data_IF_821047614221
#
_entry.id   IF_821047614221
#
_cell.length_a   1.000
_cell.length_b   1.000
_cell.length_c   1.000
_cell.angle_alpha   90.00
_cell.angle_beta   90.00
_cell.angle_gamma   90.00
#
_symmetry.space_group_name_H-M   'P 1'
#
loop_
_entity.id
_entity.type
_entity.pdbx_description
1 polymer ?
#
# COMPACT_ATOMS: atom_id res chain seq x y z
N UNK A 1 -19.21 4.74 21.28
CA UNK A 1 -20.28 3.66 21.37
C UNK A 1 -21.37 4.02 23.00
N UNK A 2 -20.52 4.51 23.85
CA UNK A 2 -21.58 3.69 25.05
C UNK A 2 -22.98 5.18 25.37
N UNK A 3 -23.13 6.26 24.23
CA UNK A 3 -24.56 6.60 24.53
C UNK A 3 -25.37 6.16 23.96
N UNK A 4 -25.38 6.07 22.63
CA UNK A 4 -26.28 5.58 21.47
C UNK A 4 -27.37 3.98 22.26
N UNK A 5 -26.52 3.16 22.54
CA UNK A 5 -27.02 2.09 23.24
C UNK A 5 -27.99 2.07 24.71
N UNK A 6 -27.18 3.18 25.12
CA UNK A 6 -27.57 3.45 25.87
C UNK A 6 -29.24 4.12 25.91
N UNK A 7 -29.61 4.97 25.16
CA UNK A 7 -30.57 5.33 24.55
C UNK A 7 -31.27 4.69 24.23
N UNK A 8 -31.27 3.95 23.32
CA UNK A 8 -31.69 2.94 22.45
C UNK A 8 -32.43 1.87 23.24
N UNK A 9 -31.42 0.96 24.24
CA UNK A 9 -32.32 0.10 25.30
C UNK A 9 -33.20 0.42 25.65
N UNK A 10 -33.28 1.78 26.28
CA UNK A 10 -34.50 2.54 26.97
C UNK A 10 -35.39 2.90 26.11
N UNK A 11 -35.41 3.56 24.61
CA UNK A 11 -36.91 3.31 24.06
C UNK A 11 -37.34 1.93 23.68
N UNK A 12 -36.63 0.90 23.96
CA UNK A 12 -37.05 -0.22 23.33
C UNK A 12 -38.08 -1.10 24.75
N UNK A 13 -37.59 -0.07 26.11
CA UNK A 13 -37.81 -1.08 27.39
C UNK A 13 -38.89 0.00 27.40
N UNK A 14 -39.36 1.45 26.74
CA UNK A 14 -40.31 2.28 27.71
C UNK A 14 -41.57 1.63 27.47
N UNK A 15 -42.49 1.77 28.37
CA UNK A 15 -43.87 0.96 28.06
C UNK A 15 -44.91 1.64 27.28
N UNK A 16 -44.86 3.04 27.48
CA UNK A 16 -45.58 3.89 26.95
C UNK A 16 -45.09 4.42 25.29
N UNK A 17 -44.34 4.06 25.13
CA UNK A 17 -44.25 4.02 23.29
C UNK A 17 -44.68 2.91 22.76
N UNK A 18 -44.68 3.64 21.61
CA UNK A 18 -45.54 3.08 20.67
C UNK A 18 -44.46 2.44 19.53
N UNK A 19 -44.35 1.38 19.63
CA UNK A 19 -43.12 0.54 18.97
C UNK A 19 -43.45 0.48 17.57
N UNK A 20 -44.50 0.20 17.07
CA UNK A 20 -44.85 0.28 15.53
C UNK A 20 -44.36 1.39 15.42
N UNK A 21 -44.86 2.83 15.79
CA UNK A 21 -44.40 3.77 14.91
C UNK A 21 -42.93 4.24 15.62
N UNK A 22 -42.07 3.78 16.20
CA UNK A 22 -40.61 3.81 16.27
C UNK A 22 -39.75 3.27 15.32
N UNK A 23 -40.98 1.71 15.01
CA UNK A 23 -40.14 1.23 13.86
C UNK A 23 -40.09 2.00 12.40
N UNK A 24 -41.49 1.76 12.30
CA UNK A 24 -41.59 3.04 11.33
C UNK A 24 -41.03 4.12 10.95
N UNK A 25 -40.35 4.89 11.95
CA UNK A 25 -39.61 6.14 11.81
C UNK A 25 -38.34 5.04 12.35
N UNK A 26 -37.26 4.62 12.50
CA UNK A 26 -36.26 4.60 12.20
C UNK A 26 -36.27 3.71 10.83
N UNK A 27 -37.35 3.04 10.02
CA UNK A 27 -37.19 2.84 8.89
C UNK A 27 -37.16 3.66 8.08
N UNK A 28 -37.90 4.92 8.10
CA UNK A 28 -37.44 6.20 7.20
C UNK A 28 -36.47 7.02 7.83
N UNK A 29 -35.59 6.79 8.89
CA UNK A 29 -34.14 7.04 9.45
C UNK A 29 -33.20 6.28 7.90
N UNK A 30 -33.44 4.81 8.13
CA UNK A 30 -32.66 4.28 7.20
C UNK A 30 -32.18 4.40 5.67
N UNK A 31 -34.06 5.23 5.59
CA UNK A 31 -34.09 5.00 3.84
C UNK A 31 -34.51 5.99 3.30
N UNK A 32 -34.68 7.49 4.12
CA UNK A 32 -35.34 8.28 3.20
C UNK A 32 -34.25 9.69 3.36
N UNK A 33 -33.47 9.84 4.83
CA UNK A 33 -32.44 11.02 4.89
C UNK A 33 -31.36 11.19 3.89
N UNK A 34 -30.94 12.44 4.41
CA UNK A 34 -29.64 12.84 3.71
C UNK A 34 -28.79 13.05 4.40
N UNK A 35 -28.66 12.51 5.97
CA UNK A 35 -27.50 12.85 7.23
C UNK A 35 -27.55 11.72 7.14
N UNK A 36 -25.81 11.36 7.15
CA UNK A 36 -25.50 9.41 7.55
C UNK A 36 -25.30 9.77 9.15
N UNK A 37 -25.09 10.58 10.11
CA UNK A 37 -25.74 9.96 11.50
C UNK A 37 -27.06 9.43 12.00
N UNK A 38 -28.01 10.21 11.13
CA UNK A 38 -29.50 9.82 11.12
C UNK A 38 -29.78 8.03 10.55
N UNK A 39 -28.98 8.12 9.38
CA UNK A 39 -28.91 6.96 8.83
C UNK A 39 -28.80 5.76 9.40
N UNK A 40 -27.03 5.75 10.54
CA UNK A 40 -26.96 5.03 11.34
C UNK A 40 -27.32 4.78 12.81
N UNK A 41 -27.92 5.97 13.10
CA UNK A 41 -28.90 5.59 14.41
C UNK A 41 -30.23 4.97 13.90
N UNK A 42 -30.73 4.71 12.75
CA UNK A 42 -31.58 3.97 12.16
C UNK A 42 -31.29 2.83 12.12
N UNK A 43 -30.54 2.31 11.37
CA UNK A 43 -30.10 0.95 10.93
C UNK A 43 -30.00 0.58 12.89
N UNK A 44 -29.26 1.06 13.64
CA UNK A 44 -28.59 0.49 15.47
C UNK A 44 -30.00 0.35 15.54
N UNK A 45 -31.36 1.08 15.30
CA UNK A 45 -32.56 1.01 16.26
C UNK A 45 -33.25 -0.18 15.30
N UNK A 46 -33.20 -0.22 14.41
CA UNK A 46 -33.99 -1.44 13.88
C UNK A 46 -33.08 -2.57 13.80
N UNK A 47 -31.87 -3.17 14.04
CA UNK A 47 -31.33 -4.00 13.79
C UNK A 47 -31.66 -4.55 15.93
N UNK A 48 -32.47 -4.35 17.00
CA UNK A 48 -32.95 -4.31 17.61
C UNK A 48 -34.25 -5.03 17.69
N UNK A 49 -35.18 -4.80 16.54
CA UNK A 49 -36.29 -5.17 16.70
C UNK A 49 -36.30 -6.58 16.17
N UNK A 50 -35.26 -7.06 15.87
CA UNK A 50 -34.85 -8.49 15.69
C UNK A 50 -35.86 -8.98 14.40
N UNK A 51 -36.22 -8.62 13.57
CA UNK A 51 -37.06 -8.69 12.53
C UNK A 51 -36.27 -8.68 11.48
N UNK A 52 -36.02 -10.33 10.87
CA UNK A 52 -35.28 -10.88 10.26
C UNK A 52 -35.41 -10.27 8.38
N UNK A 53 -36.59 -9.85 8.55
CA UNK A 53 -36.83 -8.95 6.70
C UNK A 53 -36.17 -7.92 6.85
N UNK A 54 -35.54 -7.37 7.86
CA UNK A 54 -34.21 -6.03 7.69
C UNK A 54 -33.03 -6.50 7.46
N UNK A 55 -32.96 -7.81 7.21
CA UNK A 55 -31.29 -8.54 6.88
C UNK A 55 -31.17 -7.79 5.64
N UNK A 56 -32.19 -8.30 4.48
CA UNK A 56 -31.78 -7.31 3.56
C UNK A 56 -31.80 -5.97 3.23
N UNK A 57 -32.18 -4.96 4.01
CA UNK A 57 -31.98 -3.92 4.28
C UNK A 57 -30.41 -3.20 4.85
N UNK A 58 -29.98 -4.24 5.35
CA UNK A 58 -28.46 -4.20 6.57
C UNK A 58 -27.80 -4.47 5.25
N UNK A 59 -28.11 -5.55 3.89
CA UNK A 59 -26.58 -6.23 3.16
C UNK A 59 -26.96 -4.76 2.00
N UNK A 60 -28.40 -4.22 1.75
CA UNK A 60 -27.64 -3.32 0.87
C UNK A 60 -26.96 -2.32 1.26
N UNK A 61 -27.23 -1.37 2.51
CA UNK A 61 -27.14 -0.16 3.38
C UNK A 61 -25.33 -0.43 4.11
N UNK A 62 -25.11 -1.48 4.24
CA UNK A 62 -23.70 -2.06 4.92
C UNK A 62 -22.81 -2.52 3.74
N UNK A 63 -23.13 -2.40 2.32
CA UNK A 63 -22.35 -2.10 0.96
C UNK A 63 -21.09 -0.87 1.06
N UNK A 64 -21.97 0.15 1.82
CA UNK A 64 -20.93 1.67 2.03
C UNK A 64 -20.53 1.97 3.59
N UNK A 65 -18.75 1.90 3.16
CA UNK A 65 -18.07 1.58 4.43
C UNK A 65 -18.70 2.70 5.48
N UNK A 66 -19.28 3.56 5.40
CA UNK A 66 -19.28 4.73 6.44
C UNK A 66 -21.07 3.88 7.05
N UNK A 67 -21.47 2.87 7.08
CA UNK A 67 -22.59 1.40 7.27
C UNK A 67 -22.23 0.43 7.56
N UNK A 68 -21.33 0.25 7.12
CA UNK A 68 -21.01 -1.22 7.12
C UNK A 68 -20.75 -1.60 8.66
N UNK A 69 -20.27 -1.28 9.82
CA UNK A 69 -20.30 -1.55 10.68
C UNK A 69 -21.44 -1.38 11.89
N UNK A 70 -22.33 -0.28 11.62
CA UNK A 70 -23.25 -0.55 11.92
C UNK A 70 -24.40 -1.57 11.34
N UNK A 71 -24.63 -2.00 10.03
CA UNK A 71 -25.14 -3.58 9.53
C UNK A 71 -24.70 -4.51 10.00
N UNK A 72 -23.25 -4.28 10.22
CA UNK A 72 -22.79 -5.89 10.48
C UNK A 72 -23.44 -6.18 11.97
N UNK A 73 -23.39 -5.21 12.78
CA UNK A 73 -23.77 -5.26 14.32
C UNK A 73 -25.73 -5.79 13.85
N UNK A 74 -25.99 -4.88 13.08
CA UNK A 74 -27.32 -5.53 13.11
C UNK A 74 -27.94 -6.17 12.53
N UNK A 75 -27.06 -7.30 11.60
CA UNK A 75 -27.18 -8.55 10.73
C UNK A 75 -27.02 -9.78 12.44
N UNK A 76 -25.69 -9.29 12.97
CA UNK A 76 -25.54 -10.49 13.87
C UNK A 76 -26.81 -10.27 15.01
N UNK A 77 -28.15 -9.38 15.02
CA UNK A 77 -29.19 -9.41 15.80
C UNK A 77 -30.38 -9.71 15.28
N UNK A 78 -30.15 -9.86 13.78
CA UNK A 78 -31.89 -10.16 12.98
C UNK A 78 -31.40 -11.56 12.09
N UNK A 79 -30.33 -11.66 11.67
CA UNK A 79 -29.98 -12.93 10.82
C UNK A 79 -30.54 -14.04 11.78
N UNK A 80 -31.02 -15.31 10.58
CA UNK A 80 -31.37 -16.55 11.92
C UNK A 80 -30.10 -17.14 11.39
N UNK A 81 -29.31 -16.88 10.03
CA UNK A 81 -27.60 -17.13 9.83
C UNK A 81 -26.76 -15.72 10.56
N UNK A 82 -26.17 -15.77 11.66
CA UNK A 82 -25.60 -14.13 11.31
C UNK A 82 -23.83 -14.15 10.78
N UNK A 83 -23.40 -15.63 10.84
CA UNK A 83 -22.27 -15.85 9.89
C UNK A 83 -22.03 -15.60 8.78
N UNK A 84 -23.22 -16.33 7.84
CA UNK A 84 -23.74 -16.05 6.55
C UNK A 84 -23.96 -14.80 6.03
N UNK A 85 -24.83 -14.22 6.70
CA UNK A 85 -24.95 -12.60 6.82
C UNK A 85 -23.56 -12.42 6.89
N UNK A 86 -22.94 -12.21 7.84
CA UNK A 86 -21.71 -11.59 7.49
C UNK A 86 -20.68 -11.72 6.63
N UNK A 87 -20.57 -12.95 6.24
CA UNK A 87 -19.65 -13.61 5.28
C UNK A 87 -20.06 -12.84 3.72
N UNK A 88 -21.45 -12.83 3.83
CA UNK A 88 -21.94 -12.42 2.39
C UNK A 88 -21.75 -10.77 2.13
N UNK A 89 -21.82 -9.59 3.53
CA UNK A 89 -21.48 -8.73 3.78
C UNK A 89 -19.98 -8.31 3.09
N UNK A 90 -19.18 -9.37 3.63
CA UNK A 90 -17.97 -9.38 3.61
C UNK A 90 -16.69 -9.32 2.17
N UNK A 91 -17.96 -10.32 1.83
CA UNK A 91 -17.64 -10.44 0.28
C UNK A 91 -17.99 -8.97 -0.62
N UNK A 92 -18.49 -7.98 -0.30
CA UNK A 92 -18.66 -6.91 -1.03
C UNK A 92 -18.24 -5.80 -0.75
N UNK A 93 -17.44 -5.67 0.74
CA UNK A 93 -16.48 -4.59 1.37
C UNK A 93 -15.20 -4.67 1.14
N UNK A 94 -14.78 -3.23 1.38
CA UNK A 94 -12.91 -3.52 1.11
C UNK A 94 -12.36 -2.08 1.45
N UNK A 95 -12.14 -2.13 2.96
CA UNK A 95 -11.84 -1.28 3.63
C UNK A 95 -12.23 -1.36 5.32
N UNK A 96 -12.28 -0.93 6.41
CA UNK A 96 -12.59 -0.47 7.61
C UNK A 96 -13.69 -1.73 7.65
N UNK A 97 -15.09 -1.85 6.86
CA UNK A 97 -16.03 -2.68 6.60
C UNK A 97 -15.50 -3.55 6.32
N UNK A 98 -14.36 -4.43 6.17
CA UNK A 98 -14.39 -5.60 5.89
C UNK A 98 -13.65 -6.16 6.95
N UNK A 99 -12.37 -5.34 7.65
CA UNK A 99 -11.80 -5.11 8.90
C UNK A 99 -12.46 -5.64 10.65
N UNK A 100 -14.08 -5.04 10.31
CA UNK A 100 -14.85 -5.31 11.27
C UNK A 100 -15.76 -6.77 11.32
N UNK A 101 -15.91 -6.93 9.56
CA UNK A 101 -16.25 -8.34 10.23
C UNK A 101 -15.71 -9.27 9.96
N UNK A 102 -14.18 -9.62 9.48
CA UNK A 102 -13.49 -10.69 9.36
C UNK A 102 -13.17 -10.80 11.15
N UNK A 103 -12.79 -9.88 11.65
CA UNK A 103 -12.87 -9.80 12.71
C UNK A 103 -14.12 -10.86 13.90
N UNK A 104 -15.65 -10.61 13.49
CA UNK A 104 -16.38 -10.99 14.18
C UNK A 104 -16.77 -12.33 13.48
N UNK A 105 -15.95 -13.19 12.15
CA UNK A 105 -15.51 -13.82 11.92
C UNK A 105 -14.72 -14.90 12.25
N UNK A 106 -13.79 -14.32 13.36
CA UNK A 106 -12.60 -15.12 13.52
C UNK A 106 -12.57 -15.98 14.62
N UNK A 107 -13.68 -16.67 14.69
CA UNK A 107 -14.18 -18.06 15.57
C UNK A 107 -15.04 -19.18 14.31
N UNK A 108 -15.54 -18.80 13.33
CA UNK A 108 -16.19 -19.52 12.57
C UNK A 108 -15.72 -20.92 12.49
N UNK A 109 -16.27 -22.35 12.48
CA UNK A 109 -16.55 -23.33 12.38
C UNK A 109 -16.76 -23.79 10.74
N UNK A 110 -17.50 -23.00 9.91
CA UNK A 110 -17.86 -22.80 8.39
C UNK A 110 -16.62 -22.96 7.38
N UNK A 111 -16.46 -24.23 6.96
CA UNK A 111 -15.20 -24.63 6.20
C UNK A 111 -15.56 -23.81 4.80
N UNK A 112 -16.87 -23.27 4.59
CA UNK A 112 -16.60 -22.45 3.45
C UNK A 112 -15.88 -20.51 3.50
N UNK A 113 -16.65 -20.55 4.95
CA UNK A 113 -16.03 -19.40 5.45
C UNK A 113 -14.42 -19.44 5.52
N UNK A 114 -13.98 -19.94 6.49
CA UNK A 114 -13.03 -20.33 6.47
C UNK A 114 -12.17 -20.88 4.94
N UNK A 115 -12.32 -21.50 4.13
CA UNK A 115 -11.64 -21.82 2.82
C UNK A 115 -11.56 -20.13 2.35
N UNK A 116 -12.87 -19.21 2.12
CA UNK A 116 -12.65 -17.82 1.81
C UNK A 116 -11.83 -17.07 2.56
N UNK A 117 -11.95 -17.51 3.83
CA UNK A 117 -10.75 -16.13 4.96
C UNK A 117 -9.10 -16.49 4.11
N UNK A 118 -9.20 -17.99 3.96
CA UNK A 118 -7.88 -18.38 3.59
C UNK A 118 -7.61 -17.44 2.10
N UNK A 119 -8.48 -17.80 1.20
CA UNK A 119 -8.32 -16.98 -0.03
C UNK A 119 -8.65 -15.81 -0.57
N UNK A 120 -9.06 -14.88 -0.13
CA UNK A 120 -10.09 -13.55 -0.22
C UNK A 120 -10.03 -12.90 0.98
N UNK A 121 -10.45 -13.37 2.34
CA UNK A 121 -10.68 -12.76 3.23
C UNK A 121 -9.61 -11.52 3.86
N UNK A 122 -8.52 -11.90 3.57
CA UNK A 122 -7.19 -11.00 4.01
C UNK A 122 -7.36 -9.85 3.05
N UNK A 123 -7.60 -9.85 1.40
CA UNK A 123 -7.48 -9.14 0.98
C UNK A 123 -7.95 -7.63 1.30
N UNK A 124 -7.32 -6.38 1.22
CA UNK A 124 -8.15 -5.64 1.62
C UNK A 124 -7.57 -3.81 0.84
N UNK A 125 -8.26 -2.50 1.32
CA UNK A 125 -7.46 -1.47 0.53
C UNK A 125 -7.19 -1.03 1.64
N UNK A 126 -7.11 -1.26 3.02
CA UNK A 126 -6.34 -0.02 4.12
C UNK A 126 -5.25 -1.28 4.08
N UNK A 127 -4.67 -2.22 4.58
CA UNK A 127 -3.36 -2.63 4.75
C UNK A 127 -4.16 -4.81 5.11
N UNK A 128 -3.39 -5.45 4.72
CA UNK A 128 -3.66 -6.82 4.29
C UNK A 128 -3.30 -7.70 5.56
N UNK A 129 -2.52 -7.10 6.72
CA UNK A 129 -1.80 -7.58 7.72
C UNK A 129 -2.53 -6.97 8.67
N UNK A 130 -3.77 -6.54 8.90
CA UNK A 130 -5.02 -5.60 9.56
C UNK A 130 -5.61 -7.32 9.88
N UNK A 131 -5.99 -8.80 8.90
CA UNK A 131 -6.55 -9.89 8.71
C UNK A 131 -5.44 -11.01 7.95
N UNK A 132 -4.67 -10.68 8.00
CA UNK A 132 -4.01 -11.45 7.62
C UNK A 132 -3.77 -12.79 8.91
N UNK A 133 -3.13 -12.68 10.18
CA UNK A 133 -3.45 -12.89 11.51
C UNK A 133 -4.33 -14.32 11.28
N UNK A 134 -5.71 -13.26 11.23
CA UNK A 134 -7.05 -13.67 11.75
C UNK A 134 -7.34 -15.28 10.69
N UNK A 135 -6.80 -14.59 9.26
CA UNK A 135 -7.80 -15.21 8.27
C UNK A 135 -6.71 -16.79 8.12
N UNK A 136 -5.25 -16.61 8.47
CA UNK A 136 -4.27 -17.93 8.74
C UNK A 136 -5.06 -18.86 9.47
N UNK A 137 -4.83 -18.41 10.72
CA UNK A 137 -5.24 -18.44 12.29
C UNK A 137 -6.63 -19.94 11.96
N UNK A 138 -7.73 -18.69 11.51
CA UNK A 138 -8.90 -19.57 11.65
C UNK A 138 -9.15 -20.22 10.63
N UNK A 139 -9.21 -19.42 9.44
CA UNK A 139 -9.07 -20.33 8.02
C UNK A 139 -8.09 -21.72 8.09
N UNK A 140 -7.18 -21.99 9.09
CA UNK A 140 -6.32 -23.25 8.58
C UNK A 140 -5.84 -23.15 7.96
N UNK A 141 -4.41 -22.49 7.46
CA UNK A 141 -3.87 -22.28 6.74
C UNK A 141 -2.36 -23.52 7.19
N UNK A 142 -2.11 -24.44 7.69
CA UNK A 142 -1.42 -24.94 7.82
C UNK A 142 -1.83 -26.45 7.37
N UNK A 143 -3.40 -26.93 8.07
CA UNK A 143 -3.77 -27.95 7.58
C UNK A 143 -4.31 -27.41 6.08
N UNK A 144 -4.92 -26.87 5.81
CA UNK A 144 -5.25 -26.26 3.98
C UNK A 144 -4.04 -26.51 3.23
N UNK A 145 -2.49 -26.28 3.27
CA UNK A 145 -1.69 -26.46 2.81
C UNK A 145 -1.24 -28.11 2.74
N UNK A 146 -1.74 -28.61 4.32
CA UNK A 146 -1.30 -30.22 4.35
C UNK A 146 -2.41 -30.93 3.21
N UNK A 147 -3.76 -30.77 3.41
CA UNK A 147 -4.60 -31.45 3.07
C UNK A 147 -4.84 -31.56 1.28
N UNK A 148 -4.42 -30.29 0.53
CA UNK A 148 -4.60 -30.06 -0.82
C UNK A 148 -2.76 -29.73 -1.35
N UNK A 149 -2.63 -30.49 -1.96
CA UNK A 149 -1.26 -30.76 -2.68
C UNK A 149 -1.18 -30.10 -4.06
N UNK A 150 -0.28 -29.53 -4.09
CA UNK A 150 -0.22 -28.27 -5.84
C UNK A 150 -1.59 -27.43 -6.12
N UNK A 151 -2.75 -26.90 -5.16
CA UNK A 151 -3.65 -26.18 -5.15
C UNK A 151 -3.17 -24.83 -5.53
N UNK A 152 -2.81 -24.08 -6.90
CA UNK A 152 -2.53 -23.10 -7.15
C UNK A 152 -2.85 -21.67 -6.97
N UNK A 153 -4.32 -21.58 -6.58
CA UNK A 153 -5.03 -20.69 -5.63
C UNK A 153 -4.91 -20.64 -4.12
N UNK A 154 -4.28 -21.73 -3.74
CA UNK A 154 -4.15 -21.57 -2.36
C UNK A 154 -2.73 -21.10 -2.03
N UNK A 155 -2.11 -21.58 -2.96
CA UNK A 155 -0.33 -21.56 -2.68
C UNK A 155 -0.02 -19.78 -3.12
N UNK A 156 -1.15 -19.48 -4.18
CA UNK A 156 -0.88 -17.83 -4.08
C UNK A 156 -1.37 -17.21 -2.84
N UNK A 157 -2.39 -17.19 -2.44
CA UNK A 157 -3.17 -16.83 -0.99
C UNK A 157 -2.18 -16.95 0.09
N UNK A 158 -1.74 -18.17 0.37
CA UNK A 158 -0.53 -18.74 1.41
C UNK A 158 0.55 -17.94 1.32
N UNK A 159 1.14 -18.04 -0.02
CA UNK A 159 2.43 -16.62 -0.24
C UNK A 159 2.16 -15.33 0.66
N UNK A 160 1.19 -14.79 -0.22
CA UNK A 160 0.38 -13.43 0.08
C UNK A 160 0.41 -13.10 1.57
N UNK A 161 -0.59 -14.13 2.30
CA UNK A 161 -0.49 -14.64 3.86
C UNK A 161 0.83 -14.44 4.58
N UNK A 162 1.67 -15.47 4.52
CA UNK A 162 2.89 -15.48 4.58
C UNK A 162 3.70 -14.32 4.78
N UNK A 163 3.39 -13.63 3.24
CA UNK A 163 4.28 -12.08 3.56
C UNK A 163 3.68 -11.45 4.70
N UNK A 164 2.40 -10.91 4.56
CA UNK A 164 1.48 -10.00 5.25
C UNK A 164 2.24 -10.25 6.74
N UNK A 165 2.37 -11.44 7.09
CA UNK A 165 2.15 -11.86 8.31
C UNK A 165 3.78 -11.63 9.03
N UNK A 166 4.55 -11.86 8.16
CA UNK A 166 5.93 -11.45 7.71
C UNK A 166 6.68 -10.17 8.42
N UNK A 167 5.84 -9.21 7.41
CA UNK A 167 5.87 -7.91 7.15
C UNK A 167 5.26 -6.63 8.34
N UNK A 168 4.57 -7.37 9.18
CA UNK A 168 4.07 -7.17 10.05
C UNK A 168 2.85 -5.67 10.50
N UNK A 169 1.96 -5.58 11.26
CA UNK A 169 1.34 -4.89 11.15
C UNK A 169 0.68 -3.85 12.26
N UNK A 170 -0.13 -3.52 12.28
CA UNK A 170 -1.10 -2.94 13.51
C UNK A 170 -1.73 -4.50 14.30
N UNK A 171 -1.96 -5.79 13.87
CA UNK A 171 -2.40 -6.82 14.33
C UNK A 171 -1.34 -7.35 14.40
N UNK A 172 -1.67 -9.12 15.17
CA UNK A 172 -0.94 -10.15 15.39
C UNK A 172 0.13 -10.55 13.80
N UNK A 173 0.66 -11.23 14.36
CA UNK A 173 1.93 -11.33 13.00
C UNK A 173 2.46 -12.30 12.82
N UNK A 174 3.36 -12.69 12.14
CA UNK A 174 4.37 -14.19 12.21
C UNK A 174 4.99 -14.56 13.52
N UNK A 175 5.31 -13.88 14.27
CA UNK A 175 5.45 -13.86 15.48
C UNK A 175 4.78 -14.30 16.51
N UNK A 176 3.47 -14.69 16.37
CA UNK A 176 2.43 -14.25 17.04
C UNK A 176 0.97 -15.75 16.45
N UNK A 177 1.77 -16.40 15.09
CA UNK A 177 1.42 -17.41 14.47
C UNK A 177 2.03 -18.81 14.83
N UNK A 178 1.61 -19.51 15.84
CA UNK A 178 1.79 -20.94 16.47
C UNK A 178 1.95 -21.73 15.62
N UNK A 179 1.68 -21.58 14.23
CA UNK A 179 2.07 -22.64 13.61
C UNK A 179 2.57 -22.54 11.90
N UNK A 180 3.41 -20.64 12.31
CA UNK A 180 4.01 -20.15 11.75
C UNK A 180 5.20 -21.03 10.83
N UNK A 181 5.93 -21.73 11.51
CA UNK A 181 7.49 -22.16 11.52
C UNK A 181 6.68 -23.48 9.93
N UNK A 182 5.58 -24.22 10.76
CA UNK A 182 5.18 -25.38 9.79
C UNK A 182 4.83 -25.08 8.54
N UNK A 183 3.66 -23.81 8.50
CA UNK A 183 2.81 -23.55 7.77
C UNK A 183 4.31 -22.89 6.03
N UNK A 184 4.87 -22.11 6.69
CA UNK A 184 6.24 -21.95 5.67
C UNK A 184 6.61 -22.66 5.35
N UNK A 185 7.42 -24.34 5.97
CA UNK A 185 8.01 -25.26 6.11
C UNK A 185 6.78 -26.18 4.89
N UNK A 186 5.73 -26.45 4.89
CA UNK A 186 4.72 -27.18 3.89
C UNK A 186 4.81 -26.10 2.31
N UNK A 187 4.37 -24.81 2.76
CA UNK A 187 4.75 -24.01 1.40
C UNK A 187 5.59 -23.92 0.80
N UNK A 188 7.11 -24.03 1.72
CA UNK A 188 8.18 -23.72 -0.06
C UNK A 188 8.33 -25.66 -0.56
N UNK A 189 7.70 -26.24 0.31
CA UNK A 189 7.92 -28.00 -0.26
C UNK A 189 6.93 -27.90 -1.43
N UNK A 190 5.90 -27.59 -1.30
CA UNK A 190 5.14 -27.33 -2.16
C UNK A 190 5.01 -26.42 -3.44
N UNK A 191 5.73 -25.62 -3.15
CA UNK A 191 6.48 -24.61 -4.10
C UNK A 191 7.33 -25.01 -4.61
N UNK A 192 8.26 -26.03 -4.34
CA UNK A 192 9.52 -26.49 -4.73
C UNK A 192 9.45 -27.29 -5.69
N UNK A 193 7.95 -27.66 -6.32
CA UNK A 193 7.21 -28.57 -7.17
C UNK A 193 5.89 -27.91 -8.04
N UNK A 194 5.68 -26.92 -7.47
CA UNK A 194 4.48 -25.94 -8.42
C UNK A 194 5.25 -24.95 -9.80
N UNK A 195 4.54 -25.06 -10.42
CA UNK A 195 4.52 -23.79 -11.97
C UNK A 195 4.88 -22.76 -10.87
N UNK A 196 5.51 -22.01 -10.58
CA UNK A 196 6.27 -20.52 -10.10
C UNK A 196 5.46 -19.15 -10.92
N UNK A 197 5.57 -18.47 -9.95
CA UNK A 197 5.37 -16.80 -10.68
C UNK A 197 6.69 -15.99 -9.54
N UNK A 198 6.31 -15.06 -10.41
CA UNK A 198 7.20 -13.63 -9.82
C UNK A 198 6.53 -13.07 -8.51
N UNK A 199 5.60 -12.96 -8.11
CA UNK A 199 5.03 -13.33 -6.84
C UNK A 199 5.95 -14.19 -5.49
N UNK A 200 5.59 -15.83 -6.10
CA UNK A 200 6.14 -16.69 -5.60
C UNK A 200 7.66 -15.92 -4.98
N UNK A 201 8.40 -15.95 -6.23
CA UNK A 201 9.59 -15.42 -6.19
C UNK A 201 10.34 -14.25 -4.91
N UNK A 202 8.87 -13.19 -4.99
CA UNK A 202 9.21 -11.93 -4.01
C UNK A 202 8.67 -12.66 -2.36
N UNK A 203 7.67 -13.37 -2.36
CA UNK A 203 7.28 -13.96 -1.06
C UNK A 203 8.55 -15.09 -0.76
N UNK A 204 9.24 -15.66 -1.54
CA UNK A 204 9.92 -16.90 -0.86
C UNK A 204 11.70 -15.77 -0.08
N UNK A 205 11.53 -14.71 -1.02
CA UNK A 205 12.62 -13.36 -0.56
C UNK A 205 12.33 -13.21 0.88
N UNK A 206 10.67 -12.58 0.86
CA UNK A 206 10.03 -11.88 2.45
C UNK A 206 10.37 -13.09 3.40
N UNK A 207 10.12 -14.41 3.01
CA UNK A 207 10.67 -15.53 3.55
C UNK A 207 12.61 -15.85 4.72
N UNK A 208 12.66 -15.52 2.75
CA UNK A 208 14.52 -15.67 3.56
C UNK A 208 15.31 -14.44 4.24
N UNK A 209 14.41 -13.34 4.03
CA UNK A 209 14.29 -12.07 5.13
C UNK A 209 14.42 -12.06 6.33
N UNK A 210 12.96 -12.66 7.00
CA UNK A 210 12.69 -12.82 8.08
C UNK A 210 13.10 -13.97 8.61
N UNK A 211 14.10 -15.18 7.88
CA UNK A 211 14.99 -16.06 8.28
C UNK A 211 16.46 -15.48 8.23
N UNK A 212 16.86 -14.64 8.14
CA UNK A 212 18.31 -13.69 8.01
C UNK A 212 17.90 -13.16 9.05
N UNK A 213 16.99 -12.39 9.53
CA UNK A 213 17.11 -11.42 10.65
C UNK A 213 17.73 -11.25 11.85
N UNK A 214 19.18 -10.87 11.73
CA UNK A 214 19.53 -11.29 12.99
C UNK A 214 19.65 -9.93 13.93
N UNK A 215 18.47 -9.08 14.10
CA UNK A 215 17.58 -8.19 15.26
C UNK A 215 16.74 -8.88 15.81
N UNK A 216 16.57 -10.30 15.08
CA UNK A 216 14.87 -10.81 15.82
C UNK A 216 15.50 -11.78 16.92
N UNK A 217 14.69 -11.84 18.10
CA UNK A 217 14.24 -12.62 19.37
C UNK A 217 14.49 -13.82 18.88
N UNK A 218 15.91 -14.35 18.41
CA UNK A 218 15.36 -15.85 17.89
C UNK A 218 15.55 -16.86 19.36
N UNK A 219 15.58 -16.17 20.64
CA UNK A 219 15.04 -17.34 21.61
C UNK A 219 13.98 -17.30 21.70
N UNK A 220 13.11 -16.33 21.71
CA UNK A 220 11.80 -16.74 21.43
C UNK A 220 10.79 -17.43 20.73
N UNK A 221 11.31 -16.80 19.23
CA UNK A 221 10.85 -17.78 17.87
C UNK A 221 11.69 -19.01 18.08
N UNK A 222 12.57 -19.71 18.37
CA UNK A 222 12.86 -21.14 18.91
C UNK A 222 11.65 -21.68 19.92
N UNK A 223 11.38 -20.80 21.14
CA UNK A 223 10.00 -21.64 21.78
C UNK A 223 8.45 -21.48 21.00
N UNK A 224 8.70 -21.05 19.87
CA UNK A 224 7.23 -20.65 18.79
C UNK A 224 7.71 -21.63 17.76
N UNK A 225 8.45 -22.70 17.57
CA UNK A 225 9.09 -23.80 16.63
C UNK A 225 9.56 -23.02 15.26
N UNK A 226 10.37 -22.37 15.74
CA UNK A 226 11.93 -21.71 14.59
C UNK A 226 12.97 -21.86 15.24
N UNK A 227 13.06 -23.12 15.36
CA UNK A 227 14.48 -23.64 16.20
C UNK A 227 15.76 -23.71 14.92
N UNK A 228 16.75 -23.54 15.47
CA UNK A 228 17.83 -23.66 14.71
C UNK A 228 18.24 -24.42 13.36
N UNK A 229 17.65 -25.95 13.62
CA UNK A 229 17.68 -26.69 12.97
C UNK A 229 16.62 -26.18 11.45
N UNK A 230 15.27 -26.19 12.06
CA UNK A 230 14.12 -25.37 11.20
C UNK A 230 14.38 -24.50 10.37
N UNK A 231 15.10 -23.54 10.92
CA UNK A 231 15.62 -21.90 10.20
C UNK A 231 16.94 -22.66 8.99
N UNK A 232 17.44 -22.93 9.47
CA UNK A 232 18.76 -23.71 8.35
C UNK A 232 18.12 -24.71 7.09
N UNK A 233 17.09 -25.35 7.48
CA UNK A 233 16.50 -26.21 6.38
C UNK A 233 15.91 -25.26 5.85
N UNK A 234 14.94 -24.20 6.13
CA UNK A 234 14.49 -23.54 5.77
C UNK A 234 14.51 -21.99 4.50
N UNK A 235 15.79 -22.07 5.11
CA UNK A 235 17.23 -20.80 4.48
C UNK A 235 17.79 -21.77 3.16
N UNK A 236 17.99 -22.91 3.30
CA UNK A 236 18.47 -24.22 2.23
C UNK A 236 17.12 -23.78 1.07
N UNK A 237 15.49 -24.24 1.49
CA UNK A 237 14.89 -24.57 0.80
C UNK A 237 14.92 -22.99 0.11
N UNK A 238 14.51 -21.69 0.62
CA UNK A 238 14.43 -20.54 -0.11
C UNK A 238 15.97 -20.28 -0.84
N UNK A 239 16.72 -21.01 -0.76
CA UNK A 239 17.93 -20.91 -1.73
C UNK A 239 17.74 -21.64 -2.76
N UNK A 240 17.40 -22.96 -2.51
CA UNK A 240 17.36 -23.43 -3.87
C UNK A 240 16.60 -23.57 -4.53
N UNK A 241 15.17 -22.53 -4.68
CA UNK A 241 14.21 -21.94 -5.07
C UNK A 241 14.69 -20.91 -5.79
N UNK A 242 14.92 -20.17 -4.79
CA UNK A 242 15.86 -18.69 -5.51
C UNK A 242 17.02 -18.85 -6.40
N UNK A 243 17.66 -19.44 -6.48
CA UNK A 243 18.87 -19.82 -7.20
C UNK A 243 18.04 -20.81 -8.70
N UNK A 244 17.20 -20.78 -8.45
CA UNK A 244 16.57 -21.30 -9.87
C UNK A 244 17.24 -20.25 -11.19
N UNK A 245 17.23 -21.36 -12.45
CA UNK A 245 17.74 -20.23 -13.68
C UNK A 245 16.59 -19.46 -14.29
N UNK A 246 15.53 -19.87 -13.94
CA UNK A 246 13.93 -19.78 -14.94
C UNK A 246 13.79 -18.61 -14.35
N UNK A 247 14.48 -17.53 -13.35
CA UNK A 247 13.80 -16.41 -12.95
C UNK A 247 14.39 -15.12 -13.67
N UNK A 248 15.74 -14.96 -13.90
CA UNK A 248 15.93 -14.30 -15.04
C UNK A 248 15.50 -14.37 -16.31
N UNK A 249 14.99 -15.04 -16.74
CA UNK A 249 14.19 -15.37 -17.96
C UNK A 249 12.59 -14.69 -17.33
N UNK A 250 11.94 -14.99 -16.69
CA UNK A 250 10.77 -14.62 -15.78
C UNK A 250 10.44 -13.23 -16.02
N UNK A 251 11.83 -12.76 -15.10
CA UNK A 251 11.82 -11.43 -14.93
C UNK A 251 12.06 -10.15 -16.06
N UNK A 252 12.85 -10.28 -17.38
CA UNK A 252 12.37 -10.16 -18.49
C UNK A 252 11.93 -10.09 -19.20
N UNK A 253 10.81 -11.42 -19.16
CA UNK A 253 10.34 -11.11 -19.57
C UNK A 253 8.52 -10.05 -19.10
N UNK A 254 8.61 -10.09 -17.84
CA UNK A 254 8.03 -9.01 -17.18
C UNK A 254 8.27 -7.67 -17.02
N UNK A 255 9.30 -7.61 -17.18
CA UNK A 255 9.99 -5.94 -17.64
C UNK A 255 9.69 -5.35 -18.82
N UNK A 256 8.91 -6.47 -19.93
CA UNK A 256 8.76 -5.98 -21.30
C UNK A 256 6.85 -6.10 -21.03
N UNK A 257 6.23 -6.45 -20.05
CA UNK A 257 4.65 -6.49 -20.31
C UNK A 257 4.33 -4.85 -19.63
N UNK A 258 2.80 -4.56 -20.71
CA UNK A 258 2.71 -3.98 -20.62
C UNK A 258 1.35 -3.41 -19.50
N UNK A 259 1.28 -4.52 -18.76
CA UNK A 259 0.45 -4.31 -17.50
C UNK A 259 1.39 -4.14 -16.52
N UNK A 260 1.31 -2.91 -15.90
CA UNK A 260 2.04 -2.44 -14.64
C UNK A 260 2.18 -3.25 -13.41
N UNK A 261 1.08 -3.99 -13.01
CA UNK A 261 1.46 -5.18 -12.30
C UNK A 261 2.14 -5.50 -12.41
N UNK A 262 2.59 -6.66 -13.54
CA UNK A 262 3.41 -7.40 -13.69
C UNK A 262 4.84 -6.97 -13.81
N UNK A 263 5.01 -5.65 -14.85
CA UNK A 263 6.17 -4.96 -14.76
C UNK A 263 7.05 -4.75 -13.17
N UNK A 264 6.19 -4.80 -12.58
CA UNK A 264 6.09 -3.51 -10.64
C UNK A 264 6.74 -5.00 -9.94
N UNK A 265 5.91 -6.08 -10.25
CA UNK A 265 6.93 -7.03 -9.53
C UNK A 265 7.90 -8.15 -9.88
N UNK A 266 7.81 -7.67 -11.82
CA UNK A 266 9.38 -8.07 -12.46
C UNK A 266 10.86 -7.08 -12.08
N UNK A 267 10.40 -5.77 -12.02
CA UNK A 267 10.88 -4.79 -11.54
C UNK A 267 11.98 -4.78 -10.04
N UNK A 268 10.96 -5.42 -9.19
CA UNK A 268 11.26 -5.83 -7.93
C UNK A 268 12.23 -6.98 -7.34
N UNK A 269 11.92 -7.82 -8.42
CA UNK A 269 12.81 -9.13 -8.77
C UNK A 269 14.18 -8.67 -9.16
N UNK A 270 13.98 -7.76 -10.21
CA UNK A 270 15.13 -7.73 -11.01
C UNK A 270 16.12 -7.09 -9.80
N UNK A 271 15.49 -6.04 -8.87
CA UNK A 271 16.75 -5.83 -8.18
C UNK A 271 17.37 -6.61 -6.80
N UNK A 272 16.44 -7.46 -6.62
CA UNK A 272 17.04 -9.08 -6.19
C UNK A 272 18.36 -9.42 -6.58
N UNK A 273 17.51 -10.03 -7.78
CA UNK A 273 19.06 -10.63 -8.73
C UNK A 273 19.91 -9.73 -9.30
N UNK A 274 19.74 -8.29 -8.56
CA UNK A 274 20.99 -7.41 -9.68
C UNK A 274 20.73 -7.29 -11.40
N UNK A 275 19.30 -7.57 -11.65
CA UNK A 275 19.35 -6.88 -13.33
C UNK A 275 19.77 -6.15 -13.16
N UNK A 276 20.01 -5.43 -14.78
CA UNK A 276 19.78 -3.86 -15.03
C UNK A 276 18.33 -3.56 -15.54
N UNK A 277 17.94 -2.66 -15.07
CA UNK A 277 16.56 -2.43 -15.41
C UNK A 277 16.66 -0.96 -16.16
N UNK A 278 17.80 0.00 -16.39
CA UNK A 278 17.52 1.09 -17.22
C UNK A 278 16.55 1.10 -17.95
N UNK A 279 17.55 0.28 -19.06
CA UNK A 279 16.35 0.48 -20.76
C UNK A 279 14.92 0.00 -20.50
N UNK A 280 14.33 -0.89 -19.58
CA UNK A 280 13.11 -0.79 -19.67
C UNK A 280 12.40 0.05 -18.75
N UNK A 281 13.03 1.46 -17.99
CA UNK A 281 12.10 2.32 -17.46
C UNK A 281 12.53 3.85 -18.60
N UNK A 282 13.70 3.56 -19.20
CA UNK A 282 14.05 4.31 -20.44
C UNK A 282 13.04 4.50 -21.45
N UNK A 283 12.31 2.74 -21.79
CA UNK A 283 11.06 2.51 -23.26
C UNK A 283 10.19 3.05 -22.80
N UNK A 284 9.41 3.14 -21.02
CA UNK A 284 8.67 3.52 -20.69
C UNK A 284 8.28 5.18 -20.64
N UNK A 285 9.27 5.94 -20.37
CA UNK A 285 9.66 7.05 -20.46
C UNK A 285 9.23 7.79 -21.76
N UNK A 286 10.17 6.70 -21.97
CA UNK A 286 9.28 7.50 -23.94
C UNK A 286 8.20 7.53 -24.44
N UNK A 287 7.73 6.04 -24.06
CA UNK A 287 6.26 6.38 -24.12
C UNK A 287 5.30 7.21 -23.60
N UNK A 288 5.09 7.49 -22.52
CA UNK A 288 4.84 8.29 -21.25
C UNK A 288 5.55 8.93 -20.62
N UNK A 289 6.18 10.30 -21.40
CA UNK A 289 6.80 11.28 -20.91
C UNK A 289 6.22 12.42 -19.94
N UNK A 290 5.40 12.67 -20.12
CA UNK A 290 3.71 13.55 -19.49
C UNK A 290 3.61 12.73 -17.75
N UNK A 291 4.05 11.41 -17.88
CA UNK A 291 3.85 11.03 -16.23
C UNK A 291 4.93 10.70 -15.55
N UNK A 292 5.30 11.77 -14.49
CA UNK A 292 6.25 12.27 -13.20
C UNK A 292 6.74 10.73 -12.91
N UNK A 293 6.13 9.81 -12.59
CA UNK A 293 6.14 8.47 -11.83
C UNK A 293 7.30 7.52 -12.72
N UNK A 294 7.38 7.87 -14.41
CA UNK A 294 8.24 7.02 -15.20
C UNK A 294 9.18 7.77 -14.79
N UNK A 295 9.24 9.22 -14.70
CA UNK A 295 11.31 9.85 -14.47
C UNK A 295 11.33 9.51 -12.60
N UNK A 296 10.55 9.53 -11.99
CA UNK A 296 10.98 9.04 -10.75
C UNK A 296 11.56 7.37 -11.20
N UNK A 297 10.97 6.53 -11.24
CA UNK A 297 11.40 4.98 -11.45
C UNK A 297 12.65 5.05 -12.61
N UNK A 298 13.19 5.87 -13.59
CA UNK A 298 14.16 6.32 -14.16
C UNK A 298 15.49 6.75 -13.75
N UNK A 299 14.92 7.19 -13.02
CA UNK A 299 16.09 8.27 -12.38
C UNK A 299 17.01 7.74 -10.99
N UNK A 300 16.32 6.65 -10.39
CA UNK A 300 16.34 6.19 -8.80
C UNK A 300 17.49 4.97 -9.39
N UNK A 301 17.63 4.58 -11.27
CA UNK A 301 18.30 3.59 -11.66
C UNK A 301 19.18 4.25 -12.86
N UNK A 302 19.52 5.84 -12.25
CA UNK A 302 20.49 6.26 -13.70
C UNK A 302 21.90 6.28 -12.95
N UNK A 303 22.51 6.11 -13.74
CA UNK A 303 23.90 6.51 -13.70
C UNK A 303 24.67 7.54 -14.38
N UNK A 304 26.00 8.10 -14.05
CA UNK A 304 26.54 8.92 -14.34
C UNK A 304 26.73 8.96 -16.23
N UNK A 305 26.81 7.68 -17.40
CA UNK A 305 26.77 7.15 -18.39
C UNK A 305 25.73 7.93 -19.15
N UNK A 306 24.80 7.68 -18.40
CA UNK A 306 23.08 7.29 -18.70
C UNK A 306 22.84 8.93 -18.65
N UNK A 307 22.91 9.48 -17.57
CA UNK A 307 22.05 10.99 -17.18
C UNK A 307 22.48 12.53 -18.47
N UNK A 308 23.44 12.26 -19.38
CA UNK A 308 23.25 13.28 -20.56
C UNK A 308 22.19 12.87 -21.47
N UNK A 309 21.69 11.83 -21.66
CA UNK A 309 20.68 11.14 -22.29
C UNK A 309 19.62 11.34 -21.88
N UNK A 310 19.32 11.68 -20.20
CA UNK A 310 18.16 11.42 -19.67
C UNK A 310 17.62 13.35 -19.49
N UNK A 311 18.97 14.12 -19.12
CA UNK A 311 18.98 15.96 -19.50
C UNK A 311 18.29 16.29 -20.78
N UNK A 312 18.78 15.71 -21.72
CA UNK A 312 18.59 16.13 -23.13
C UNK A 312 17.24 15.82 -23.69
N UNK A 313 16.79 14.78 -23.43
CA UNK A 313 15.66 14.14 -23.77
C UNK A 313 14.31 15.28 -22.19
N UNK A 314 14.65 15.58 -21.38
CA UNK A 314 13.86 16.23 -20.48
C UNK A 314 13.51 17.64 -21.28
N UNK A 315 15.04 18.29 -21.46
CA UNK A 315 14.95 19.60 -22.29
C UNK A 315 14.00 19.56 -23.55
N UNK A 316 13.87 18.34 -23.72
CA UNK A 316 12.80 18.60 -25.15
C UNK A 316 12.06 18.28 -25.21
N UNK A 317 11.25 17.53 -23.84
CA UNK A 317 9.97 17.21 -23.60
C UNK A 317 9.30 18.33 -22.64
N UNK A 318 10.09 18.91 -21.80
CA UNK A 318 9.63 19.69 -20.90
C UNK A 318 9.09 21.45 -21.49
N UNK A 319 8.26 22.14 -21.14
CA UNK A 319 8.06 23.14 -22.04
C UNK A 319 8.40 23.84 -20.93
N UNK A 320 10.07 23.76 -20.24
CA UNK A 320 10.84 25.12 -19.44
C UNK A 320 10.15 26.41 -19.59
N UNK A 321 9.85 26.79 -20.52
CA UNK A 321 9.49 28.21 -20.83
C UNK A 321 7.95 28.61 -19.84
N UNK A 322 6.76 27.43 -20.07
CA UNK A 322 6.07 27.41 -19.52
C UNK A 322 5.80 27.22 -17.80
N UNK A 323 6.98 26.18 -17.57
CA UNK A 323 7.43 26.06 -16.14
C UNK A 323 8.49 27.59 -15.58
N UNK A 324 8.93 28.22 -15.99
CA UNK A 324 9.29 29.30 -15.63
C UNK A 324 8.39 30.57 -15.46
N UNK A 325 7.61 30.26 -15.50
CA UNK A 325 6.48 31.58 -15.42
C UNK A 325 6.55 32.76 -14.64
N UNK A 326 7.44 32.75 -13.40
CA UNK A 326 7.82 33.18 -12.18
C UNK A 326 7.39 32.67 -11.03
N UNK A 327 8.04 32.45 -9.41
CA UNK A 327 8.11 32.63 -8.18
C UNK A 327 6.96 32.62 -7.96
N UNK A 328 6.37 31.55 -7.03
CA UNK A 328 4.55 32.01 -6.24
C UNK A 328 4.68 31.05 -5.65
N UNK A 329 3.26 30.56 -5.13
CA UNK A 329 2.41 30.38 -3.95
C UNK A 329 1.80 29.12 -4.61
N UNK A 330 2.05 28.89 -5.89
CA UNK A 330 1.09 27.45 -6.65
C UNK A 330 1.28 26.35 -6.01
N UNK A 331 -0.07 25.78 -6.01
CA UNK A 331 -0.06 24.14 -5.39
C UNK A 331 0.48 23.09 -5.64
N UNK A 332 1.27 23.31 -7.02
CA UNK A 332 1.92 21.92 -8.03
C UNK A 332 0.57 21.12 -7.90
N UNK A 333 -0.21 21.30 -7.77
CA UNK A 333 -1.76 19.75 -7.94
C UNK A 333 -1.98 20.14 -9.21
N UNK A 334 -2.61 18.78 -9.82
CA UNK A 334 -3.54 19.28 -11.08
C UNK A 334 -3.01 19.10 -11.99
N UNK A 335 -3.66 19.02 -13.21
CA UNK A 335 -3.36 18.50 -14.67
C UNK A 335 -2.58 20.17 -15.54
N UNK A 336 -2.51 21.13 -14.65
CA UNK A 336 -1.82 22.16 -15.28
C UNK A 336 -0.08 22.36 -14.34
N UNK A 337 0.06 21.32 -13.70
CA UNK A 337 1.05 21.13 -13.02
C UNK A 337 1.96 19.70 -13.10
N UNK A 338 1.40 18.56 -14.22
CA UNK A 338 2.00 17.56 -14.11
C UNK A 338 3.72 17.89 -14.99
N UNK A 339 4.10 18.94 -15.69
CA UNK A 339 5.42 18.72 -16.29
C UNK A 339 6.32 19.50 -14.72
N UNK A 340 5.64 20.22 -14.04
CA UNK A 340 6.17 20.64 -12.69
C UNK A 340 6.78 19.90 -11.98
N UNK A 341 5.51 18.58 -12.05
CA UNK A 341 5.91 16.95 -11.35
C UNK A 341 6.87 16.30 -12.08
N UNK A 342 7.18 16.39 -12.73
CA UNK A 342 7.93 15.90 -13.83
C UNK A 342 9.49 16.46 -13.63
N UNK A 343 9.48 17.79 -13.66
CA UNK A 343 10.56 18.34 -13.24
C UNK A 343 11.03 17.95 -11.86
N UNK A 344 10.11 18.06 -10.94
CA UNK A 344 10.56 18.06 -9.70
C UNK A 344 11.42 16.79 -8.95
N UNK A 345 10.71 15.23 -9.89
CA UNK A 345 11.62 14.27 -9.85
C UNK A 345 13.49 14.68 -10.05
N UNK A 346 13.22 15.38 -11.55
CA UNK A 346 14.81 15.73 -12.16
C UNK A 346 15.86 16.19 -10.82
N UNK A 347 15.41 17.63 -10.52
CA UNK A 347 15.53 18.38 -9.84
C UNK A 347 15.93 17.80 -8.31
N UNK A 348 14.82 16.94 -7.87
CA UNK A 348 15.57 16.21 -6.37
C UNK A 348 16.76 15.13 -6.84
N UNK A 349 16.45 14.64 -8.38
CA UNK A 349 18.05 13.63 -8.29
C UNK A 349 19.32 14.19 -8.89
N UNK A 350 19.34 15.78 -9.18
CA UNK A 350 20.23 16.33 -9.74
C UNK A 350 21.44 16.79 -8.56
N UNK A 351 20.64 16.24 -7.54
CA UNK A 351 21.76 16.75 -6.18
C UNK A 351 22.67 15.28 -6.15
N UNK A 352 22.53 14.04 -6.63
CA UNK A 352 23.69 13.11 -6.36
C UNK A 352 24.53 13.61 -8.05
N UNK A 353 24.57 14.40 -8.66
CA UNK A 353 25.18 15.00 -9.96
C UNK A 353 25.35 16.23 -9.91
N UNK A 354 26.23 16.60 -9.08
CA UNK A 354 26.90 18.01 -9.01
C UNK A 354 27.28 18.56 -10.48
N UNK A 355 26.81 20.08 -10.68
CA UNK A 355 26.87 20.40 -11.64
C UNK A 355 26.87 20.41 -13.04
N UNK A 356 25.57 19.28 -12.87
CA UNK A 356 24.41 18.86 -14.01
C UNK A 356 23.42 19.46 -14.27
N UNK A 357 23.23 19.65 -15.40
CA UNK A 357 21.19 19.56 -15.53
C UNK A 357 20.97 21.24 -15.46
N UNK A 358 22.02 22.31 -15.77
CA UNK A 358 21.86 23.65 -15.54
C UNK A 358 20.38 24.38 -16.11
N UNK A 359 20.14 23.79 -17.39
CA UNK A 359 19.01 24.17 -17.80
C UNK A 359 17.50 24.38 -17.12
N UNK A 360 17.68 23.02 -16.98
CA UNK A 360 16.71 22.81 -15.96
C UNK A 360 16.24 23.38 -14.08
N UNK A 361 17.22 23.49 -13.66
CA UNK A 361 17.66 24.01 -12.10
C UNK A 361 17.25 25.85 -12.52
N UNK A 362 17.47 26.18 -13.83
CA UNK A 362 17.21 27.59 -14.10
C UNK A 362 15.70 27.88 -14.13
N UNK A 363 14.47 26.48 -14.67
CA UNK A 363 13.72 26.64 -14.99
C UNK A 363 13.42 26.46 -13.75
N UNK A 364 13.72 25.50 -13.09
CA UNK A 364 13.07 25.39 -11.41
C UNK A 364 13.32 26.71 -10.73
N UNK A 365 13.92 27.07 -10.56
CA UNK A 365 14.46 28.54 -9.69
C UNK A 365 13.54 29.35 -9.68
N UNK A 366 12.76 29.32 -11.48
CA UNK A 366 11.44 30.23 -11.67
C UNK A 366 10.23 29.59 -11.51
N UNK A 367 10.08 28.44 -11.00
CA UNK A 367 8.89 27.73 -10.84
C UNK A 367 7.62 28.47 -10.09
N UNK A 368 6.14 28.57 -10.18
CA UNK A 368 5.48 29.10 -9.47
C UNK A 368 5.27 28.10 -8.01
N UNK A 369 5.82 26.93 -8.43
CA UNK A 369 5.62 25.28 -7.40
C UNK A 369 7.35 25.54 -6.44
N UNK A 370 6.73 26.14 -5.48
CA UNK A 370 7.69 25.95 -4.02
C UNK A 370 8.44 25.02 -3.98
N UNK A 371 8.11 23.99 -3.99
CA UNK A 371 8.64 22.58 -4.42
C UNK A 371 10.00 22.53 -5.40
N UNK A 372 9.65 22.65 -6.69
CA UNK A 372 10.61 22.76 -7.66
C UNK A 372 11.59 23.70 -7.19
N UNK A 373 11.72 25.00 -6.75
CA UNK A 373 12.68 26.18 -6.90
C UNK A 373 13.71 25.27 -5.15
N UNK A 374 12.59 24.88 -4.14
CA UNK A 374 13.56 23.76 -3.13
C UNK A 374 14.61 23.14 -4.10
N UNK A 375 13.66 22.09 -4.24
CA UNK A 375 14.61 20.90 -5.19
C UNK A 375 16.03 21.61 -5.83
N UNK A 376 15.68 22.75 -6.71
CA UNK A 376 16.61 23.66 -7.67
C UNK A 376 18.05 24.36 -6.78
N UNK A 377 17.24 24.64 -5.44
CA UNK A 377 18.72 24.97 -4.19
C UNK A 377 18.93 24.44 -3.82
N UNK A 378 18.67 22.49 -3.19
CA UNK A 378 18.69 21.77 -3.09
C UNK A 378 20.26 21.08 -3.90
N UNK A 379 19.61 21.13 -4.86
CA UNK A 379 20.68 20.57 -6.33
C UNK A 379 22.01 21.47 -6.31
N UNK A 380 21.92 22.94 -6.03
CA UNK A 380 22.59 23.46 -5.98
C UNK A 380 23.98 23.85 -5.29
N UNK A 381 23.00 23.21 -3.68
CA UNK A 381 23.94 23.08 -2.84
C UNK A 381 24.74 22.10 -2.89
N UNK A 382 24.67 21.06 -3.47
CA UNK A 382 26.12 19.92 -3.97
C UNK A 382 26.61 20.53 -5.21
N UNK A 383 26.94 21.07 -5.18
CA UNK A 383 27.81 22.27 -6.77
C UNK A 383 28.85 22.25 -6.35
N UNK A 384 30.10 21.98 -6.30
CA UNK A 384 31.41 22.31 -5.84
C UNK A 384 32.21 23.55 -6.70
N UNK A 385 31.44 24.00 -7.39
CA UNK A 385 32.01 25.46 -8.20
C UNK A 385 30.63 26.39 -7.59
N UNK A 386 31.71 27.46 -6.86
CA UNK A 386 30.56 28.38 -5.90
C UNK A 386 30.53 29.39 -6.95
N UNK A 387 31.34 29.61 -7.97
CA UNK A 387 31.24 31.01 -9.07
C UNK A 387 29.61 30.53 -9.90
N UNK A 388 29.62 29.03 -10.38
CA UNK A 388 28.68 29.15 -11.27
C UNK A 388 27.04 28.87 -10.07
N UNK A 389 27.42 28.42 -8.99
CA UNK A 389 26.26 28.33 -8.14
C UNK A 389 25.61 29.68 -7.86
N UNK A 390 26.70 30.77 -7.46
CA UNK A 390 26.36 32.03 -6.88
C UNK A 390 26.01 33.08 -8.21
N UNK A 391 26.27 32.75 -9.55
CA UNK A 391 25.66 33.24 -10.57
C UNK A 391 24.40 32.69 -10.77
N UNK A 392 23.68 31.49 -10.94
CA UNK A 392 22.33 30.79 -10.43
C UNK A 392 21.27 31.59 -9.54
N UNK A 393 21.98 31.95 -8.21
CA UNK A 393 21.19 32.13 -7.27
C UNK A 393 21.07 33.72 -7.00
N UNK A 394 22.00 34.46 -7.55
CA UNK A 394 21.68 35.91 -7.41
C UNK A 394 20.58 36.51 -7.72
N UNK A 395 20.02 36.27 -9.49
CA UNK A 395 18.63 36.68 -9.78
C UNK A 395 17.53 35.77 -8.88
N UNK A 396 17.93 34.58 -8.78
CA UNK A 396 16.50 34.26 -7.85
C UNK A 396 16.01 34.59 -6.52
N UNK A 397 17.08 34.96 -5.72
CA UNK A 397 17.26 35.54 -4.41
C UNK A 397 15.99 36.55 -4.53
N UNK A 398 16.34 37.65 -5.94
CA UNK A 398 15.55 39.29 -5.29
C UNK A 398 14.32 38.91 -5.90
N UNK A 399 13.81 37.86 -6.47
CA UNK A 399 11.99 37.90 -6.58
C UNK A 399 11.87 36.60 -6.18
N UNK A 400 12.35 36.01 -4.94
CA UNK A 400 11.84 34.81 -3.96
C UNK A 400 10.80 34.93 -3.46
N UNK A 401 9.71 34.77 -3.41
CA UNK A 401 8.07 35.40 -2.68
C UNK A 401 8.58 34.48 -0.86
N UNK A 402 9.18 33.40 -1.21
CA UNK A 402 9.17 32.65 0.23
C UNK A 402 10.62 33.26 1.19
N UNK A 403 10.22 33.87 2.39
CA UNK A 403 11.34 34.22 3.26
C UNK A 403 12.60 33.45 3.68
N UNK A 404 12.04 31.94 3.80
CA UNK A 404 12.83 30.94 4.55
C UNK A 404 14.00 30.31 3.25
N UNK A 405 12.80 30.32 1.94
CA UNK A 405 13.86 30.27 0.69
C UNK A 405 14.64 30.58 0.22
N UNK A 406 14.40 31.90 0.69
CA UNK A 406 15.24 33.28 -0.02
C UNK A 406 16.75 33.10 0.83
N UNK A 407 16.22 32.79 2.38
CA UNK A 407 17.41 32.78 3.31
C UNK A 407 18.25 31.87 3.16
N UNK A 408 17.70 30.41 2.66
CA UNK A 408 18.62 29.66 2.12
C UNK A 408 19.55 29.81 1.13
N UNK A 409 18.84 30.35 0.01
CA UNK A 409 19.91 31.45 -1.21
C UNK A 409 21.19 31.80 -0.93
N UNK A 410 20.78 32.86 0.00
CA UNK A 410 21.25 33.90 0.47
C UNK A 410 22.66 33.13 1.52
N UNK A 411 22.57 32.13 2.08
CA UNK A 411 23.17 30.93 2.59
C UNK A 411 24.48 30.27 2.24
N UNK A 412 23.57 30.02 0.65
CA UNK A 412 24.60 29.54 -0.60
C UNK A 412 25.30 30.20 -1.39
N UNK A 413 25.21 32.09 -1.35
CA UNK A 413 25.61 32.44 -1.72
C UNK A 413 26.69 33.19 -1.07
N UNK A 414 26.47 32.97 0.49
CA UNK A 414 27.75 33.31 1.03
C UNK A 414 28.55 32.56 1.72
N UNK A 415 28.19 30.91 1.08
CA UNK A 415 29.54 29.90 0.87
C UNK A 415 29.24 29.23 2.34
N UNK A 416 28.04 29.66 2.38
CA UNK A 416 27.21 28.76 3.64
C UNK A 416 26.56 27.36 3.59
N UNK A 417 26.99 26.33 4.48
CA UNK A 417 26.14 24.91 3.84
C UNK A 417 24.64 25.39 4.49
N UNK A 418 23.55 24.22 3.61
CA UNK A 418 22.38 24.46 4.43
C UNK A 418 22.12 23.53 5.46
N UNK A 419 21.32 23.99 6.37
CA UNK A 419 21.32 22.91 7.68
C UNK A 419 20.02 21.76 6.89
N UNK A 420 20.07 20.82 7.48
CA UNK A 420 19.60 19.43 7.22
C UNK A 420 18.20 19.57 7.45
#
# INVERSE_FOLDING_TARGET
MALIDAVITRLLNEPQLKHDRLYELAHSFATETTDRETVKFGIALLGLYQVEENSELFHILGRHDEFTLFCAVALTNVADDSEQALWELAQNVFGWGRIHIVERLAETENEEIRDWLLREGFRNSVLTEYLAYICANTGGLLPALHNSTQDRELLTAAGELIEALINGGPAEDMDDYDDGAAAVELYLQQIEEAPVTLDDFLHIRAIQLYLSNQEADWDVRSERGWSRECRQRLEAACKRILERPEWETRVRQGLKSEDEYEFFQANQAARVLKLPTWDYHWDRLQEQPDDAGRWFHLLLVCEEPQLTQVLDFAEQQLDLDRIASGPGDAPGVGDDFKQHGCLDYILQELRRFPGQGKTLIEAGLKSPVIRNRKMAVAALATWGDTSQRCALLKQAVEIEPDGHLQLQMQKLIDGQPLEE
#
